data_IF_900166622913
#
_entry.id   IF_900166622913
#
_cell.length_a   1.000
_cell.length_b   1.000
_cell.length_c   1.000
_cell.angle_alpha   90.00
_cell.angle_beta   90.00
_cell.angle_gamma   90.00
#
_symmetry.space_group_name_H-M   'P 1'
#
loop_
_entity.id
_entity.type
_entity.pdbx_description
1 polymer ?
#
# COMPACT_ATOMS: atom_id res chain seq x y z
N UNK A 1 10.47 18.89 -30.41
CA UNK A 1 10.52 19.13 -28.41
C UNK A 1 10.49 17.54 -28.23
N UNK A 2 11.76 17.02 -27.65
CA UNK A 2 11.55 15.53 -26.79
C UNK A 2 11.90 16.63 -26.20
N UNK A 3 11.22 16.53 -24.67
CA UNK A 3 11.29 16.59 -23.80
C UNK A 3 12.16 15.38 -22.78
N UNK A 4 13.70 15.66 -22.30
CA UNK A 4 13.83 14.59 -22.25
C UNK A 4 13.13 13.55 -21.21
N UNK A 5 12.59 12.62 -21.47
CA UNK A 5 11.69 11.87 -20.84
C UNK A 5 12.65 11.38 -19.45
N UNK A 6 12.12 12.00 -18.41
CA UNK A 6 12.81 11.45 -17.05
C UNK A 6 12.81 9.85 -17.35
N UNK A 7 13.81 9.15 -17.64
CA UNK A 7 13.90 7.81 -17.28
C UNK A 7 13.47 7.18 -15.68
N UNK A 8 12.24 6.39 -16.33
CA UNK A 8 10.92 5.67 -15.25
C UNK A 8 11.90 5.15 -14.29
N UNK A 9 12.68 4.88 -14.23
CA UNK A 9 14.02 4.41 -13.26
C UNK A 9 14.48 5.34 -12.47
N UNK A 10 14.58 6.71 -12.80
CA UNK A 10 15.22 7.95 -12.01
C UNK A 10 13.94 8.06 -10.87
N UNK A 11 12.48 7.91 -11.40
CA UNK A 11 11.64 8.92 -10.43
C UNK A 11 11.73 8.09 -8.52
N UNK A 12 11.92 8.64 -7.86
CA UNK A 12 12.02 8.43 -6.68
C UNK A 12 10.66 7.01 -6.33
N UNK A 13 11.19 6.45 -5.28
CA UNK A 13 10.11 5.42 -4.48
C UNK A 13 8.99 6.05 -3.85
N UNK A 14 8.07 5.84 -3.80
CA UNK A 14 6.45 6.49 -3.13
C UNK A 14 5.71 4.99 -2.36
N UNK A 15 5.84 5.62 -1.42
CA UNK A 15 4.81 4.74 -0.54
C UNK A 15 3.74 5.28 0.12
N UNK A 16 2.37 4.78 -0.59
CA UNK A 16 1.15 5.97 -0.08
C UNK A 16 0.59 5.68 1.09
N UNK A 17 1.25 4.76 1.88
CA UNK A 17 0.64 4.52 3.12
C UNK A 17 2.04 4.04 3.55
N UNK A 18 2.09 4.45 5.18
CA UNK A 18 2.89 4.20 6.14
C UNK A 18 2.67 2.96 6.72
N UNK A 19 3.40 1.46 6.79
CA UNK A 19 3.10 0.69 7.13
C UNK A 19 3.94 -0.15 8.21
N UNK A 20 4.29 0.99 9.07
CA UNK A 20 5.02 0.47 10.24
C UNK A 20 4.08 -0.29 11.43
N UNK A 21 4.36 -1.44 11.54
CA UNK A 21 3.36 -2.13 12.59
C UNK A 21 3.42 -1.56 14.29
N UNK A 22 4.83 -1.34 14.43
CA UNK A 22 5.08 -0.66 16.28
C UNK A 22 4.20 0.09 16.13
N UNK A 23 4.21 1.49 15.13
CA UNK A 23 3.51 2.95 15.47
C UNK A 23 2.28 2.66 14.94
N UNK A 24 1.48 1.66 14.52
CA UNK A 24 -0.13 1.30 14.52
C UNK A 24 -0.33 0.55 15.50
N UNK A 25 0.35 -0.12 15.73
CA UNK A 25 -0.04 -1.04 17.28
C UNK A 25 0.29 -0.30 18.55
N UNK A 26 0.98 0.67 18.63
CA UNK A 26 1.21 1.95 19.53
C UNK A 26 -0.25 2.92 19.62
N UNK A 27 -0.54 3.04 18.29
CA UNK A 27 -1.73 4.23 18.07
C UNK A 27 -2.69 3.45 18.34
N UNK A 28 -2.96 2.32 18.51
CA UNK A 28 -4.34 1.46 18.31
C UNK A 28 -4.38 0.85 20.21
N UNK A 29 -3.20 1.06 20.81
CA UNK A 29 -3.58 0.90 21.82
C UNK A 29 -4.01 2.40 22.73
N UNK A 30 -3.57 3.13 22.48
CA UNK A 30 -3.02 4.22 23.02
C UNK A 30 -5.13 4.69 22.91
N UNK A 31 -5.61 4.90 21.21
CA UNK A 31 -6.80 5.32 21.50
C UNK A 31 -8.13 4.31 21.90
N UNK A 32 -7.68 2.87 22.22
CA UNK A 32 -8.27 2.13 23.21
C UNK A 32 -8.39 2.18 24.53
N UNK A 33 -7.28 3.29 24.95
CA UNK A 33 -7.39 4.11 26.20
C UNK A 33 -7.78 4.82 26.57
N UNK A 34 -8.19 5.96 25.10
CA UNK A 34 -8.62 7.29 25.44
C UNK A 34 -10.11 7.07 25.18
N UNK A 35 -10.28 6.15 24.72
CA UNK A 35 -12.34 5.88 24.13
C UNK A 35 -12.64 4.74 25.34
N UNK A 36 -12.19 4.45 26.21
CA UNK A 36 -12.33 3.65 27.41
C UNK A 36 -12.24 4.60 28.92
N UNK A 37 -11.54 5.75 28.55
CA UNK A 37 -11.40 6.47 29.17
C UNK A 37 -12.46 7.48 28.85
N UNK A 38 -13.11 7.73 27.81
CA UNK A 38 -13.88 8.88 27.31
C UNK A 38 -15.27 8.26 28.12
N UNK A 39 -15.30 6.77 27.89
CA UNK A 39 -17.11 6.44 27.89
C UNK A 39 -16.98 5.91 29.82
N UNK A 40 -16.12 5.73 30.42
CA UNK A 40 -16.02 5.08 31.58
C UNK A 40 -15.64 6.31 32.69
N UNK A 41 -14.92 6.79 32.46
CA UNK A 41 -14.11 7.84 33.40
C UNK A 41 -13.34 7.73 33.72
N UNK A 42 -12.55 6.63 34.02
CA UNK A 42 -11.70 5.71 34.71
C UNK A 42 -10.25 5.20 33.55
N UNK A 43 -9.03 5.57 34.15
CA UNK A 43 -7.95 5.48 32.91
C UNK A 43 -7.74 3.87 33.25
N UNK A 44 -7.24 3.14 32.08
CA UNK A 44 -7.25 1.83 32.48
C UNK A 44 -5.55 1.74 31.20
N UNK A 45 -4.51 1.10 31.69
CA UNK A 45 -3.22 0.41 31.22
C UNK A 45 -2.92 -0.49 31.12
N UNK A 46 -3.29 -0.71 29.25
CA UNK A 46 -3.44 -2.24 29.06
C UNK A 46 -1.72 -2.91 29.42
N UNK A 47 -1.73 -4.06 29.68
CA UNK A 47 -0.66 -4.44 30.26
C UNK A 47 -0.36 -5.73 29.25
N UNK A 48 0.98 -6.04 28.75
CA UNK A 48 0.96 -7.42 27.77
C UNK A 48 0.42 -8.17 27.54
N UNK A 49 0.00 -9.01 28.81
CA UNK A 49 -0.44 -9.86 28.99
C UNK A 49 -2.08 -10.10 28.85
N UNK A 50 -2.32 -8.63 29.16
CA UNK A 50 -4.29 -8.62 28.98
C UNK A 50 -4.99 -9.02 27.73
N UNK A 51 -5.92 -10.09 27.63
CA UNK A 51 -6.65 -10.46 26.56
C UNK A 51 -6.55 -9.25 25.27
N UNK A 52 -7.32 -8.26 25.45
CA UNK A 52 -7.44 -7.16 25.10
C UNK A 52 -6.85 -6.81 24.30
N UNK A 53 -5.38 -6.40 24.51
CA UNK A 53 -4.42 -6.01 23.93
C UNK A 53 -3.96 -7.44 22.98
N UNK A 54 -3.87 -8.45 23.48
CA UNK A 54 -3.59 -9.61 22.54
C UNK A 54 -4.76 -9.73 21.20
N UNK A 55 -5.75 -9.03 21.42
CA UNK A 55 -7.05 -9.21 20.38
C UNK A 55 -6.79 -7.98 19.39
N UNK A 56 -6.24 -6.58 20.57
CA UNK A 56 -5.84 -5.74 19.59
C UNK A 56 -4.01 -5.57 18.63
N UNK A 57 -3.76 -6.59 18.82
CA UNK A 57 -2.49 -7.18 18.20
C UNK A 57 -3.00 -7.66 16.99
N UNK A 58 -3.69 -8.92 17.32
CA UNK A 58 -4.23 -9.65 16.42
C UNK A 58 -5.29 -8.37 15.08
N UNK A 59 -5.91 -7.50 15.37
CA UNK A 59 -6.58 -6.65 14.59
C UNK A 59 -5.39 -5.69 13.74
N UNK A 60 -4.33 -5.22 14.83
CA UNK A 60 -2.88 -4.63 13.60
C UNK A 60 -2.64 -5.31 12.83
N UNK A 61 -2.35 -6.44 13.16
CA UNK A 61 -1.49 -7.68 11.91
C UNK A 61 -2.79 -7.23 10.85
N UNK A 62 -3.56 -7.37 10.79
CA UNK A 62 -4.72 -7.33 10.10
C UNK A 62 -4.72 -6.00 8.79
N UNK A 63 -4.90 -5.10 9.78
CA UNK A 63 -4.82 -3.68 9.62
C UNK A 63 -3.33 -3.60 8.70
N UNK A 64 -2.44 -4.04 9.07
CA UNK A 64 -1.29 -3.98 8.04
C UNK A 64 -1.48 -4.68 7.04
N UNK A 65 -1.59 -5.74 6.98
CA UNK A 65 -1.99 -6.63 5.65
C UNK A 65 -2.63 -5.48 4.46
N UNK A 66 -3.97 -4.80 4.95
CA UNK A 66 -4.60 -4.23 3.97
C UNK A 66 -3.75 -3.13 3.67
N UNK A 67 -2.78 -2.64 4.65
CA UNK A 67 -2.24 -0.95 4.15
C UNK A 67 -1.20 -1.59 3.22
N UNK A 68 -0.86 -3.29 3.18
CA UNK A 68 0.51 -3.39 1.58
C UNK A 68 -0.67 -3.41 1.07
N UNK A 69 -1.93 -4.14 0.77
CA UNK A 69 -2.35 -4.29 -0.26
C UNK A 69 -2.86 -3.19 -1.10
N UNK A 70 -3.71 -2.22 0.10
CA UNK A 70 -3.89 -0.63 0.07
C UNK A 70 -2.58 -0.07 -1.38
N UNK A 71 -1.32 0.08 -0.67
CA UNK A 71 0.03 0.82 -1.46
C UNK A 71 0.50 -0.01 -2.08
N UNK A 72 -0.09 -1.15 -2.37
CA UNK A 72 0.50 -1.58 -3.54
C UNK A 72 -0.92 -1.45 -4.95
N UNK A 73 -2.17 -1.34 -4.63
CA UNK A 73 -3.04 -0.94 -5.47
C UNK A 73 -2.89 0.46 -6.07
N UNK A 74 -2.73 1.08 -4.91
CA UNK A 74 -1.93 3.09 -5.81
C UNK A 74 -0.99 2.91 -6.15
N UNK A 75 -0.20 2.12 -6.27
CA UNK A 75 1.25 1.88 -7.16
C UNK A 75 1.07 1.53 -8.26
N UNK A 76 0.49 0.24 -8.40
CA UNK A 76 -0.28 -0.11 -10.22
C UNK A 76 -1.11 0.96 -10.65
N UNK A 77 -1.38 2.76 -9.88
CA UNK A 77 -1.92 3.38 -10.85
C UNK A 77 -0.31 4.37 -11.39
N UNK A 78 0.35 4.14 -10.91
CA UNK A 78 1.57 4.83 -11.41
C UNK A 78 2.26 4.02 -12.78
N UNK A 79 2.46 4.76 -13.87
CA UNK A 79 3.41 3.82 -14.97
C UNK A 79 5.06 3.39 -14.03
N UNK A 80 5.63 4.16 -13.30
CA UNK A 80 6.87 3.36 -12.79
C UNK A 80 6.08 1.78 -12.41
N UNK A 81 5.46 1.54 -11.66
CA UNK A 81 5.25 0.25 -10.59
C UNK A 81 4.14 -0.49 -11.68
N UNK A 82 3.51 -0.02 -12.43
CA UNK A 82 2.40 -1.08 -13.18
C UNK A 82 2.99 -2.19 -14.06
N UNK A 83 2.58 -3.32 -14.79
CA UNK A 83 2.55 -4.68 -15.07
C UNK A 83 1.54 -4.96 -15.86
N UNK A 84 1.47 -5.86 -17.25
CA UNK A 84 1.13 -6.22 -17.26
C UNK A 84 -0.25 -5.52 -17.53
N UNK A 85 -1.69 -6.28 -17.06
CA UNK A 85 -2.77 -5.57 -17.46
C UNK A 85 -3.19 -4.75 -16.46
N UNK A 86 -2.54 -4.00 -16.06
CA UNK A 86 -2.26 -2.64 -15.29
C UNK A 86 -1.63 -1.53 -16.08
N UNK A 87 -0.33 -2.23 -16.63
CA UNK A 87 -0.21 -1.63 -17.66
C UNK A 87 -0.76 -0.82 -18.94
N UNK A 88 -1.75 -2.35 -19.71
CA UNK A 88 -2.33 -2.01 -20.48
C UNK A 88 -3.33 -0.99 -20.34
N UNK A 89 -4.19 -1.14 -19.59
CA UNK A 89 -4.92 -0.42 -18.54
C UNK A 89 -4.52 1.23 -18.99
N UNK A 90 -3.17 1.30 -18.47
CA UNK A 90 -2.68 2.72 -18.34
C UNK A 90 -2.25 3.52 -19.94
N UNK A 91 -1.62 2.77 -20.69
CA UNK A 91 -1.53 2.59 -22.11
C UNK A 91 -2.69 2.82 -22.52
N UNK A 92 -3.88 2.61 -22.65
CA UNK A 92 -5.40 3.14 -22.94
C UNK A 92 -5.46 4.01 -23.14
N UNK A 93 -5.35 4.74 -21.33
CA UNK A 93 -5.71 5.60 -21.11
C UNK A 93 -5.10 7.00 -21.86
N UNK A 94 -3.66 6.59 -22.59
CA UNK A 94 -2.55 7.68 -23.62
C UNK A 94 -3.20 7.40 -24.52
N UNK A 95 -4.00 6.45 -24.93
CA UNK A 95 -4.36 6.50 -26.51
C UNK A 95 -3.05 4.81 -27.27
N UNK A 96 -2.00 4.45 -26.15
CA UNK A 96 -1.75 3.44 -26.32
C UNK A 96 -2.15 2.12 -26.08
N UNK A 97 -2.22 1.12 -27.33
CA UNK A 97 -2.23 -0.55 -27.14
C UNK A 97 -1.28 -1.21 -27.03
N UNK A 98 -1.01 -2.58 -26.32
CA UNK A 98 -0.06 -3.44 -26.57
C UNK A 98 -0.49 -4.15 -28.17
N UNK A 99 0.96 -3.95 -28.65
CA UNK A 99 0.93 -5.18 -29.85
C UNK A 99 0.93 -6.28 -29.92
N UNK A 100 0.42 -7.41 -30.46
CA UNK A 100 0.08 -8.98 -30.30
C UNK A 100 1.39 -9.29 -30.36
N UNK A 101 1.57 -10.11 -29.85
CA UNK A 101 3.10 -11.15 -30.25
C UNK A 101 2.82 -11.91 -31.56
N UNK A 102 3.63 -11.32 -32.60
CA UNK A 102 4.12 -11.91 -33.83
C UNK A 102 5.17 -12.39 -34.03
N UNK A 103 4.84 -13.50 -34.65
CA UNK A 103 6.21 -14.60 -35.28
C UNK A 103 7.71 -14.14 -35.26
N UNK A 104 8.38 -14.73 -34.81
CA UNK A 104 9.98 -14.48 -35.39
C UNK A 104 10.10 -14.50 -36.93
N UNK A 105 10.26 -13.32 -37.81
CA UNK A 105 10.42 -13.39 -38.95
C UNK A 105 12.17 -13.45 -38.78
N UNK A 106 12.69 -14.44 -40.02
CA UNK A 106 13.87 -14.64 -40.71
C UNK A 106 14.03 -14.14 -41.98
N UNK A 107 15.06 -13.32 -42.68
CA UNK A 107 15.27 -12.69 -43.75
C UNK A 107 16.54 -14.18 -44.32
N UNK A 108 15.71 -14.61 -45.64
CA UNK A 108 16.90 -15.49 -46.17
C UNK A 108 17.49 -14.54 -46.95
#
# INVERSE_FOLDING_TARGET
MSASVASLNNLPDIDFVNKDVDTLLTKMIADYQEAYQSSTGTAKTLASGDPIRIWIYAQALRIYSAYQLIDQAAKYNLLKYSSGKYLDHLGALVGVTREAATGASVTQ
#
